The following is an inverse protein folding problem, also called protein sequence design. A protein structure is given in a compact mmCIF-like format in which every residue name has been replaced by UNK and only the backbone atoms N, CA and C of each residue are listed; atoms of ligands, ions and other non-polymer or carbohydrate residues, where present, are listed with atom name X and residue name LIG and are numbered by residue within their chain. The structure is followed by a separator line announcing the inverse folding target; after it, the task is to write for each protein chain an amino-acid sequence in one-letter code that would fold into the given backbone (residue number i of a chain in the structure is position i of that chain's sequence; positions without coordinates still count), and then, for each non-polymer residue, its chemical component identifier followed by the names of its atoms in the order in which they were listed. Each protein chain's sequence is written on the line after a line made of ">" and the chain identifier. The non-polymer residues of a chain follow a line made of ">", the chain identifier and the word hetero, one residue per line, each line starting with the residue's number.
data_IF_916881488509
#
_entry.id   IF_916881488509
#
_cell.length_a   1.000
_cell.length_b   1.000
_cell.length_c   1.000
_cell.angle_alpha   90.00
_cell.angle_beta   90.00
_cell.angle_gamma   90.00
#
_symmetry.space_group_name_H-M   'P 1'
#
loop_
_entity.id
_entity.type
_entity.pdbx_description
1 polymer ?
#
# COMPACT_ATOMS: atom_id res chain seq x y z
N UNK A 1 3.18 23.26 13.07
CA UNK A 1 4.34 21.93 12.35
C UNK A 1 4.69 22.88 10.95
N UNK A 2 4.86 22.47 10.05
CA UNK A 2 5.83 22.77 8.55
C UNK A 2 4.76 21.73 7.72
N UNK A 3 3.55 21.93 6.94
CA UNK A 3 3.16 21.07 5.68
C UNK A 3 4.07 20.97 4.80
N UNK A 4 4.37 22.01 4.01
CA UNK A 4 5.06 22.01 3.23
C UNK A 4 6.13 20.78 3.05
N UNK A 5 6.44 20.86 4.07
CA UNK A 5 7.68 19.25 4.30
C UNK A 5 7.13 18.06 3.71
N UNK A 6 5.61 17.81 3.92
CA UNK A 6 5.02 16.71 3.41
C UNK A 6 4.47 17.03 2.23
N UNK A 7 3.88 18.03 1.83
CA UNK A 7 3.08 18.41 0.37
C UNK A 7 4.09 19.33 -0.48
N UNK A 8 4.39 19.67 -0.03
CA UNK A 8 5.40 20.62 -1.08
C UNK A 8 6.76 19.65 -2.37
N UNK A 9 6.66 18.58 -2.02
CA UNK A 9 7.61 17.71 -2.55
C UNK A 9 7.30 15.83 -2.93
N UNK A 10 6.49 16.26 -4.15
CA UNK A 10 6.03 15.34 -4.87
C UNK A 10 6.91 13.63 -5.10
N UNK A 11 8.09 14.16 -5.11
CA UNK A 11 8.95 13.54 -5.48
C UNK A 11 9.81 12.06 -4.38
N UNK A 12 9.23 12.98 -2.83
CA UNK A 12 9.27 11.84 -1.99
C UNK A 12 7.79 10.55 -2.10
N UNK A 13 6.57 11.46 -2.48
CA UNK A 13 5.89 10.97 -2.39
C UNK A 13 4.74 10.33 -2.51
N UNK A 14 5.05 10.61 -3.92
CA UNK A 14 3.96 10.30 -5.50
C UNK A 14 4.07 8.91 -6.04
N UNK A 15 3.20 7.70 -5.92
CA UNK A 15 3.00 6.41 -6.63
C UNK A 15 1.87 6.33 -7.12
N UNK A 16 1.67 5.11 -8.18
CA UNK A 16 0.52 5.04 -8.85
C UNK A 16 0.28 3.56 -8.67
N UNK A 17 -1.04 3.45 -8.54
CA UNK A 17 -1.90 1.87 -8.57
C UNK A 17 -2.90 1.73 -9.27
N UNK A 18 -3.45 0.64 -9.68
CA UNK A 18 -4.43 0.23 -10.58
C UNK A 18 -4.94 -0.91 -9.64
N UNK A 19 -6.47 -0.88 -10.35
CA UNK A 19 -7.51 -2.04 -9.69
C UNK A 19 -7.91 -3.18 -10.63
N UNK A 20 -7.73 -4.06 -11.51
CA UNK A 20 -8.33 -5.01 -12.16
C UNK A 20 -9.75 -5.92 -11.88
N UNK A 21 -10.52 -5.50 -12.77
CA UNK A 21 -11.94 -5.91 -12.29
C UNK A 21 -12.01 -7.15 -13.26
N UNK A 22 -12.59 -8.51 -13.56
CA UNK A 22 -12.69 -9.43 -14.55
C UNK A 22 -13.89 -10.17 -14.12
N UNK A 23 -14.42 -10.67 -15.48
CA UNK A 23 -15.58 -11.28 -15.20
C UNK A 23 -15.59 -12.89 -15.17
N UNK A 24 -14.52 -12.93 -15.20
CA UNK A 24 -14.52 -14.44 -14.68
C UNK A 24 -13.04 -14.67 -13.64
N UNK A 25 -12.80 -15.97 -13.25
CA UNK A 25 -11.92 -16.13 -12.12
C UNK A 25 -10.06 -16.58 -13.40
N UNK A 26 -10.50 -16.59 -14.21
CA UNK A 26 -9.45 -17.28 -15.33
C UNK A 26 -7.59 -16.26 -14.54
N UNK A 27 -8.08 -14.83 -15.12
CA UNK A 27 -6.85 -14.63 -14.67
C UNK A 27 -6.66 -14.31 -13.47
N UNK A 28 -7.40 -14.21 -12.48
CA UNK A 28 -7.23 -14.63 -10.87
C UNK A 28 -6.47 -16.79 -10.17
N UNK A 29 -6.55 -17.15 -11.45
CA UNK A 29 -6.14 -18.62 -11.19
C UNK A 29 -4.81 -18.98 -11.90
N UNK A 30 -4.68 -18.05 -12.82
CA UNK A 30 -3.33 -17.69 -13.75
C UNK A 30 -2.19 -17.07 -12.83
N UNK A 31 -2.86 -16.07 -12.35
CA UNK A 31 -1.82 -15.57 -11.21
C UNK A 31 -1.14 -16.64 -10.21
N UNK A 32 -2.75 -16.98 -9.28
CA UNK A 32 -2.07 -17.90 -8.41
C UNK A 32 -0.89 -19.00 -8.94
N UNK A 33 -1.60 -19.15 -9.77
CA UNK A 33 -0.49 -20.70 -10.44
C UNK A 33 0.92 -20.25 -10.92
N UNK A 34 1.06 -18.97 -11.54
CA UNK A 34 2.42 -18.56 -11.70
C UNK A 34 2.77 -18.08 -10.77
N UNK A 35 2.27 -17.54 -9.69
CA UNK A 35 2.98 -17.52 -8.30
C UNK A 35 3.13 -18.38 -7.20
N UNK A 36 2.22 -18.99 -7.63
CA UNK A 36 2.23 -20.73 -6.50
C UNK A 36 1.99 -20.12 -5.33
N UNK A 37 0.87 -19.22 -5.43
CA UNK A 37 0.18 -18.37 -4.23
C UNK A 37 -1.01 -18.56 -4.42
N UNK A 38 -1.87 -18.58 -3.44
CA UNK A 38 -3.28 -18.61 -3.54
C UNK A 38 -3.50 -17.41 -3.24
N UNK A 39 -4.93 -16.76 -3.64
CA UNK A 39 -5.48 -15.44 -3.19
C UNK A 39 -5.44 -15.44 -1.80
N UNK A 40 -5.27 -13.88 -0.98
CA UNK A 40 -5.06 -13.46 0.26
C UNK A 40 -3.96 -13.54 0.86
N UNK A 41 -2.25 -14.24 -0.05
CA UNK A 41 -1.45 -14.29 1.14
C UNK A 41 -0.23 -13.21 0.37
N UNK A 42 -0.98 -11.95 0.88
CA UNK A 42 -0.05 -10.88 0.58
C UNK A 42 0.48 -10.31 -1.18
N UNK A 43 1.51 -9.49 -0.97
CA UNK A 43 2.18 -9.31 -2.11
C UNK A 43 3.07 -10.01 -2.55
N UNK A 44 3.27 -10.12 -4.32
CA UNK A 44 4.32 -10.11 -5.22
C UNK A 44 4.87 -9.04 -5.86
N UNK A 45 6.28 -9.38 -5.77
CA UNK A 45 7.19 -8.04 -6.05
C UNK A 45 7.83 -8.02 -7.02
N UNK A 46 7.91 -8.00 -8.41
CA UNK A 46 8.68 -8.24 -9.27
C UNK A 46 9.82 -7.11 -9.21
N UNK A 47 11.35 -7.48 -8.66
CA UNK A 47 11.77 -6.71 -8.00
C UNK A 47 12.74 -6.18 -8.96
N UNK A 48 13.34 -6.82 -10.14
CA UNK A 48 13.82 -6.26 -11.42
C UNK A 48 13.16 -5.57 -12.67
N UNK A 49 11.91 -5.07 -12.26
CA UNK A 49 10.74 -4.23 -13.09
C UNK A 49 11.42 -2.90 -12.68
N UNK A 50 11.74 -2.05 -13.89
CA UNK A 50 12.26 -0.59 -14.04
C UNK A 50 11.41 0.40 -12.99
N UNK A 51 9.70 0.21 -12.82
CA UNK A 51 9.13 0.26 -12.39
C UNK A 51 8.70 0.19 -10.46
N UNK A 52 9.33 -0.86 -10.32
CA UNK A 52 9.05 -1.50 -9.38
C UNK A 52 7.59 -1.80 -8.93
N UNK A 53 7.17 -3.11 -10.03
CA UNK A 53 5.84 -3.56 -9.85
C UNK A 53 5.91 -4.40 -8.59
N UNK A 54 4.56 -3.65 -8.49
CA UNK A 54 3.92 -5.11 -7.05
C UNK A 54 2.52 -5.15 -7.20
N UNK A 55 1.67 -6.40 -7.28
CA UNK A 55 0.64 -6.87 -7.24
C UNK A 55 0.30 -7.72 -6.00
N UNK A 56 -1.12 -7.80 -5.42
CA UNK A 56 -1.71 -7.79 -4.36
C UNK A 56 -3.47 -8.64 -4.85
N UNK A 57 -3.28 -10.10 -5.00
CA UNK A 57 -4.45 -10.94 -5.19
C UNK A 57 -4.83 -11.10 -3.93
N UNK A 58 -6.27 -10.54 -3.39
CA UNK A 58 -6.99 -10.62 -1.97
C UNK A 58 -7.59 -11.81 -2.30
N UNK A 59 -8.17 -11.99 -0.42
CA UNK A 59 -8.95 -13.17 -0.75
C UNK A 59 -10.10 -13.09 -1.23
N UNK A 60 -10.77 -13.84 -2.49
CA UNK A 60 -12.39 -13.60 -3.10
C UNK A 60 -13.26 -13.70 -2.80
N UNK A 61 -14.74 -12.88 -2.63
CA UNK A 61 -14.47 -11.74 -2.85
C UNK A 61 -14.16 -10.39 -2.10
N UNK A 62 -13.46 -9.52 -2.76
CA UNK A 62 -12.89 -8.16 -1.57
C UNK A 62 -14.01 -7.30 -1.57
N UNK A 63 -14.92 -7.70 -2.58
CA UNK A 63 -15.97 -6.16 -2.00
C UNK A 63 -17.08 -6.89 -2.39
N UNK A 64 -18.05 -6.12 -0.78
CA UNK A 64 -19.60 -6.80 -0.90
C UNK A 64 -20.08 -6.94 -2.62
N UNK A 65 -20.34 -6.11 -2.97
CA UNK A 65 -21.02 -6.33 -4.18
C UNK A 65 -20.23 -6.78 -5.37
N UNK A 66 -19.58 -7.29 -5.44
CA UNK A 66 -18.43 -8.12 -6.02
C UNK A 66 -19.24 -9.95 -6.44
N UNK A 67 -19.13 -9.86 -7.42
CA UNK A 67 -20.55 -11.04 -8.45
C UNK A 67 -19.22 -12.06 -7.70
N UNK A 68 -20.34 -13.39 -7.74
CA UNK A 68 -19.78 -14.88 -7.40
C UNK A 68 -18.37 -15.20 -8.77
N UNK A 69 -18.81 -14.81 -9.72
CA UNK A 69 -17.84 -15.02 -11.01
C UNK A 69 -16.79 -13.81 -10.92
N UNK A 70 -16.90 -12.80 -10.78
CA UNK A 70 -16.04 -11.67 -11.08
C UNK A 70 -14.89 -11.51 -10.21
N UNK A 71 -13.04 -11.67 -10.53
CA UNK A 71 -12.34 -11.58 -9.66
C UNK A 71 -11.60 -10.27 -9.67
N UNK A 72 -10.97 -9.95 -8.75
CA UNK A 72 -10.47 -8.45 -8.19
C UNK A 72 -9.18 -8.71 -7.68
N UNK A 73 -7.93 -7.65 -7.92
CA UNK A 73 -6.81 -7.75 -8.14
C UNK A 73 -6.30 -5.89 -8.00
N UNK A 74 -5.11 -6.38 -6.99
CA UNK A 74 -5.01 -4.70 -7.11
C UNK A 74 -3.14 -4.44 -7.41
N UNK A 75 -2.94 -3.50 -8.13
CA UNK A 75 -1.10 -3.35 -7.95
C UNK A 75 -0.84 -1.91 -8.20
N UNK A 76 0.45 -1.47 -8.01
CA UNK A 76 1.06 -0.48 -7.97
C UNK A 76 3.00 -0.50 -8.17
N UNK A 77 2.87 0.84 -8.61
CA UNK A 77 4.58 0.53 -8.95
C UNK A 77 5.38 1.63 -7.74
N UNK A 78 6.34 1.79 -7.62
CA UNK A 78 7.58 3.03 -6.68
C UNK A 78 7.94 3.62 -7.69
N UNK A 79 8.13 3.70 -8.74
CA UNK A 79 8.92 4.71 -9.70
C UNK A 79 8.11 5.15 -10.69
N UNK A 80 6.79 5.73 -11.03
CA UNK A 80 6.15 5.76 -11.78
C UNK A 80 6.64 6.88 -13.13
N UNK A 81 7.13 7.37 -12.83
CA UNK A 81 8.12 8.14 -13.86
C UNK A 81 8.52 7.62 -14.98
N UNK A 82 9.31 6.33 -14.43
CA UNK A 82 9.90 5.56 -14.93
C UNK A 82 8.99 4.87 -16.29
N UNK A 83 9.33 4.41 -17.58
CA UNK A 83 9.15 3.88 -18.52
C UNK A 83 8.79 2.24 -17.98
N UNK A 84 8.00 1.10 -18.88
CA UNK A 84 7.49 -0.23 -18.03
C UNK A 84 8.27 -0.90 -18.97
N UNK A 85 8.84 -1.95 -18.21
CA UNK A 85 9.19 -2.98 -19.49
C UNK A 85 8.97 -3.78 -20.72
N UNK A 86 7.52 -3.41 -20.70
CA UNK A 86 6.87 -4.45 -22.22
C UNK A 86 6.14 -2.99 -22.68
N UNK A 87 4.88 -2.21 -21.72
CA UNK A 87 4.77 -0.80 -22.44
C UNK A 87 5.58 0.30 -21.83
N UNK A 88 6.51 0.69 -23.53
CA UNK A 88 7.61 1.56 -23.11
C UNK A 88 7.04 2.74 -23.11
N UNK A 89 6.63 3.04 -22.16
CA UNK A 89 6.31 4.73 -21.60
C UNK A 89 6.05 4.53 -20.43
N UNK A 90 5.97 6.04 -19.64
CA UNK A 90 5.93 6.06 -18.13
C UNK A 90 4.87 5.50 -17.61
N UNK A 91 5.08 4.97 -16.63
CA UNK A 91 3.66 4.09 -15.84
C UNK A 91 3.03 5.25 -15.29
N UNK A 92 3.17 6.37 -14.89
CA UNK A 92 1.89 7.51 -14.81
C UNK A 92 1.16 7.80 -15.80
N UNK A 93 1.63 7.91 -16.80
CA UNK A 93 1.06 8.14 -18.59
C UNK A 93 0.24 6.94 -19.02
N UNK A 94 0.40 5.38 -18.79
CA UNK A 94 -0.56 4.42 -18.86
C UNK A 94 -2.05 4.62 -18.81
N UNK A 95 -2.85 4.00 -19.41
CA UNK A 95 -4.28 3.81 -19.59
C UNK A 95 -3.61 2.38 -18.50
N UNK A 96 -5.23 2.01 -17.87
CA UNK A 96 -5.33 1.22 -17.68
C UNK A 96 -5.14 -0.08 -18.09
N UNK A 97 -5.50 -0.44 -19.00
CA UNK A 97 -5.34 -1.48 -20.01
C UNK A 97 -3.85 -1.91 -20.35
N UNK A 98 -3.18 -0.87 -20.20
CA UNK A 98 -1.46 -0.73 -20.02
C UNK A 98 -0.78 -1.17 -19.14
N UNK A 99 -1.45 -0.62 -18.23
CA UNK A 99 -0.56 -1.13 -16.78
C UNK A 99 -1.52 -2.76 -16.30
N UNK A 100 -2.27 -2.85 -16.96
CA UNK A 100 -2.70 -4.54 -17.06
C UNK A 100 -1.63 -5.42 -18.16
N UNK A 101 -1.78 -4.51 -19.36
CA UNK A 101 -0.97 -5.14 -19.86
C UNK A 101 0.68 -5.49 -19.65
N UNK A 102 1.59 -4.37 -18.97
CA UNK A 102 2.79 -4.06 -18.15
C UNK A 102 2.83 -5.48 -17.44
N UNK A 103 1.84 -5.48 -16.58
CA UNK A 103 1.58 -7.03 -15.42
C UNK A 103 1.69 -7.99 -16.05
N UNK A 104 0.87 -8.41 -17.42
CA UNK A 104 1.10 -9.58 -17.60
C UNK A 104 2.06 -9.95 -18.55
N UNK A 105 2.72 -8.71 -18.75
CA UNK A 105 4.32 -9.26 -19.70
C UNK A 105 5.08 -9.80 -18.27
N UNK A 106 5.10 -8.77 -17.16
CA UNK A 106 6.00 -9.66 -15.90
C UNK A 106 5.70 -11.24 -15.09
N UNK A 107 3.93 -11.27 -15.50
CA UNK A 107 3.36 -12.57 -15.27
C UNK A 107 3.84 -13.41 -15.97
N UNK A 108 3.92 -13.85 -17.12
CA UNK A 108 4.20 -14.48 -18.72
C UNK A 108 5.48 -14.60 -18.79
N UNK A 109 6.73 -13.57 -18.12
CA UNK A 109 7.67 -14.19 -18.55
C UNK A 109 8.32 -14.92 -17.13
N UNK A 110 7.54 -14.65 -15.90
CA UNK A 110 8.10 -15.73 -14.77
C UNK A 110 7.09 -17.53 -15.72
N UNK A 111 5.73 -17.44 -16.62
CA UNK A 111 5.08 -18.53 -16.85
C UNK A 111 6.24 -19.57 -17.72
N UNK A 112 6.81 -20.27 -16.79
CA UNK A 112 7.58 -21.43 -17.97
C UNK A 112 6.41 -22.28 -19.10
N UNK A 113 5.39 -22.23 -18.58
CA UNK A 113 4.69 -22.86 -19.73
C UNK A 113 4.20 -22.12 -20.78
N UNK A 114 4.16 -21.17 -20.72
CA UNK A 114 3.58 -19.89 -21.77
C UNK A 114 1.62 -20.17 -21.74
N UNK A 115 1.16 -20.81 -20.98
CA UNK A 115 -0.16 -20.61 -21.02
C UNK A 115 -1.06 -19.30 -20.66
N UNK A 116 -0.31 -18.07 -20.04
CA UNK A 116 -0.81 -17.47 -19.80
C UNK A 116 -0.61 -16.58 -21.64
N UNK A 117 0.25 -16.39 -21.86
CA UNK A 117 0.18 -15.62 -23.04
C UNK A 117 -0.06 -16.27 -24.18
N UNK A 118 -0.17 -17.53 -24.18
CA UNK A 118 -1.24 -17.89 -24.99
C UNK A 118 -3.00 -17.48 -25.32
N UNK A 119 -3.12 -17.46 -24.20
CA UNK A 119 -4.44 -17.10 -23.76
C UNK A 119 -4.98 -15.47 -23.68
N UNK A 120 -3.69 -14.68 -23.57
CA UNK A 120 -4.38 -13.44 -23.87
C UNK A 120 -5.12 -12.44 -24.21
N UNK A 121 -5.85 -12.93 -25.35
CA UNK A 121 -7.36 -12.38 -25.87
C UNK A 121 -8.38 -12.78 -24.89
N UNK A 122 -8.43 -14.13 -24.42
CA UNK A 122 -9.32 -14.39 -23.54
C UNK A 122 -9.46 -13.57 -22.20
N UNK A 123 -8.14 -13.77 -21.32
CA UNK A 123 -7.71 -12.66 -20.57
C UNK A 123 -8.26 -11.29 -20.45
N UNK A 124 -7.83 -10.57 -21.84
CA UNK A 124 -8.31 -9.29 -21.87
C UNK A 124 -9.76 -9.33 -21.95
N UNK A 125 -10.80 -9.92 -22.78
CA UNK A 125 -11.80 -10.03 -22.69
C UNK A 125 -12.14 -9.89 -21.85
N UNK A 126 -11.67 -11.23 -20.76
CA UNK A 126 -12.57 -10.97 -19.45
C UNK A 126 -12.74 -9.63 -18.82
N UNK A 127 -11.81 -8.72 -18.85
CA UNK A 127 -11.91 -7.79 -18.22
C UNK A 127 -12.71 -6.79 -18.45
N UNK A 128 -13.25 -6.02 -17.34
CA UNK A 128 -14.44 -5.44 -16.69
C UNK A 128 -13.80 -4.21 -16.87
N UNK A 129 -12.67 -4.19 -16.22
CA UNK A 129 -12.31 -2.66 -16.50
C UNK A 129 -10.86 -3.16 -15.57
N UNK A 130 -9.77 -1.62 -16.15
CA UNK A 130 -8.74 -1.43 -15.32
C UNK A 130 -8.25 0.06 -15.07
N UNK A 131 -8.59 0.22 -13.42
CA UNK A 131 -8.88 2.14 -13.05
C UNK A 131 -7.44 2.14 -12.37
N UNK A 132 -6.30 2.90 -13.47
CA UNK A 132 -5.49 3.33 -12.72
C UNK A 132 -5.95 4.43 -11.97
N UNK A 133 -4.74 4.69 -10.65
CA UNK A 133 -5.04 5.47 -9.76
C UNK A 133 -3.83 6.28 -9.49
N UNK A 134 -3.45 7.70 -10.08
CA UNK A 134 -2.39 8.49 -9.20
C UNK A 134 -2.66 9.28 -8.01
N UNK A 135 -1.77 8.67 -7.27
CA UNK A 135 -1.73 9.56 -5.52
C UNK A 135 -0.36 10.60 -5.52
N UNK A 136 -0.48 11.53 -5.50
CA UNK A 136 0.74 12.77 -5.59
C UNK A 136 1.50 12.43 -3.85
N UNK A 137 0.76 12.31 -3.18
CA UNK A 137 1.02 12.10 -1.52
C UNK A 137 0.53 11.09 -1.01
N UNK A 138 0.59 10.00 -1.14
CA UNK A 138 -0.50 8.56 -1.30
C UNK A 138 1.43 8.34 0.33
N UNK A 139 2.90 8.67 -0.19
CA UNK A 139 3.97 8.20 0.64
C UNK A 139 4.01 9.23 1.71
N UNK A 140 3.51 10.71 1.53
CA UNK A 140 3.33 11.92 2.23
C UNK A 140 3.86 12.10 3.38
N UNK A 141 3.39 10.93 4.56
CA UNK A 141 3.68 10.63 5.50
C UNK A 141 5.17 10.39 6.20
N UNK A 142 6.19 9.67 5.03
CA UNK A 142 6.89 9.11 5.05
C UNK A 142 8.29 10.33 4.69
N UNK A 143 7.44 11.62 4.07
CA UNK A 143 8.44 12.61 3.69
C UNK A 143 9.41 13.11 4.93
N UNK A 144 10.89 13.63 4.58
CA UNK A 144 11.78 13.76 5.72
C UNK A 144 11.06 14.88 6.49
N UNK A 145 11.25 14.83 7.68
CA UNK A 145 10.77 15.15 8.59
C UNK A 145 11.71 15.76 9.57
N UNK A 146 11.46 16.80 10.96
CA UNK A 146 12.59 17.08 11.74
C UNK A 146 11.17 16.83 13.24
N UNK A 147 11.39 16.27 14.43
CA UNK A 147 10.86 16.90 15.32
C UNK A 147 9.70 18.16 15.44
N UNK A 148 8.35 18.58 15.34
CA UNK A 148 7.81 19.50 15.57
C UNK A 148 7.35 20.02 14.09
N UNK A 149 7.78 19.37 12.99
CA UNK A 149 6.90 19.87 11.59
C UNK A 149 5.65 19.05 11.50
N UNK A 150 5.54 18.21 12.53
CA UNK A 150 4.04 18.02 12.73
C UNK A 150 3.49 18.94 13.95
N UNK A 151 2.31 19.35 14.30
CA UNK A 151 1.39 19.12 15.01
C UNK A 151 1.58 18.45 16.64
N UNK A 152 1.64 18.49 17.95
CA UNK A 152 0.88 17.50 18.37
C UNK A 152 -0.53 17.60 18.05
N UNK A 153 -1.51 16.24 18.76
CA UNK A 153 -2.27 16.15 18.63
C UNK A 153 -3.41 17.35 19.43
N UNK A 154 -3.15 17.50 20.49
CA UNK A 154 -3.37 18.62 21.48
C UNK A 154 -2.04 19.33 21.75
N UNK A 155 -2.02 20.37 20.53
CA UNK A 155 -1.14 21.55 20.80
C UNK A 155 -1.39 22.16 22.92
N UNK A 156 0.20 22.54 22.90
CA UNK A 156 0.21 22.87 24.27
C UNK A 156 -0.63 23.63 24.84
N UNK A 157 -1.25 24.40 24.22
CA UNK A 157 -1.98 25.82 24.71
C UNK A 157 -3.48 25.47 23.75
N UNK A 158 -3.91 24.68 23.53
CA UNK A 158 -4.88 24.67 22.61
C UNK A 158 -5.91 23.67 23.87
N UNK A 159 -7.26 24.51 23.53
CA UNK A 159 -8.53 24.09 24.22
C UNK A 159 -9.10 23.58 23.56
N UNK A 160 -9.54 23.20 22.55
CA UNK A 160 -10.43 22.90 22.06
C UNK A 160 -10.42 22.70 20.33
N UNK A 161 -9.15 22.46 19.89
CA UNK A 161 -8.36 21.87 18.85
C UNK A 161 -7.56 21.02 18.98
N UNK A 162 -8.00 19.43 18.00
CA UNK A 162 -7.19 18.50 17.99
C UNK A 162 -6.70 18.09 16.47
N UNK A 163 -5.88 17.32 16.51
CA UNK A 163 -5.46 17.10 15.21
C UNK A 163 -5.22 15.35 14.92
N UNK A 164 -5.94 14.79 14.32
CA UNK A 164 -5.95 13.38 14.49
C UNK A 164 -5.83 13.03 13.12
N UNK A 165 -4.38 12.82 12.69
CA UNK A 165 -4.02 12.57 11.03
C UNK A 165 -2.68 11.78 11.60
N UNK A 166 -2.17 11.12 10.08
CA UNK A 166 -1.20 10.36 10.08
C UNK A 166 -0.03 11.90 10.08
N UNK A 167 -0.24 13.03 9.95
CA UNK A 167 0.85 14.07 10.25
C UNK A 167 0.90 15.09 11.40
N UNK A 168 -0.06 14.42 12.42
CA UNK A 168 -0.08 14.56 14.04
C UNK A 168 0.83 13.95 14.24
N UNK A 169 1.62 14.62 15.68
CA UNK A 169 2.95 14.15 16.51
C UNK A 169 2.63 13.37 17.49
N UNK A 170 2.88 12.18 17.24
CA UNK A 170 2.72 10.91 18.43
C UNK A 170 4.11 9.89 18.49
N UNK A 171 4.59 9.60 20.04
CA UNK A 171 5.59 8.58 20.16
C UNK A 171 5.20 7.78 20.00
N UNK A 172 6.18 6.51 19.59
CA UNK A 172 6.55 5.54 19.47
C UNK A 172 5.60 4.84 18.36
N UNK A 173 4.28 4.87 17.97
CA UNK A 173 3.62 4.12 17.25
C UNK A 173 4.10 4.66 15.59
N UNK A 174 3.70 3.55 14.52
CA UNK A 174 4.30 3.37 13.17
C UNK A 174 3.28 4.54 12.13
N UNK A 175 3.16 5.87 11.56
CA UNK A 175 2.63 6.15 11.24
C UNK A 175 1.96 5.54 10.04
N UNK A 176 2.78 4.50 9.34
CA UNK A 176 1.63 4.27 8.11
C UNK A 176 0.02 3.29 8.58
N UNK A 177 0.05 3.10 9.96
CA UNK A 177 -1.08 2.24 10.41
C UNK A 177 -2.26 2.99 10.62
N UNK A 178 -3.32 2.31 10.83
CA UNK A 178 -4.56 2.72 10.65
C UNK A 178 -4.16 3.44 12.59
N UNK A 179 -4.14 1.87 13.07
CA UNK A 179 -3.74 2.60 14.45
C UNK A 179 -3.45 3.33 14.58
N UNK A 180 -2.22 4.26 14.24
CA UNK A 180 -1.88 6.00 14.53
C UNK A 180 -2.79 6.54 14.20
N UNK A 181 -3.87 6.76 13.62
CA UNK A 181 -5.19 7.50 13.46
C UNK A 181 -5.97 7.84 14.61
N UNK A 182 -5.93 5.60 15.17
CA UNK A 182 -7.27 5.83 16.32
C UNK A 182 -6.75 6.46 17.10
N UNK A 183 -5.31 5.97 17.32
CA UNK A 183 -4.26 6.58 18.55
C UNK A 183 -4.38 8.30 19.34
N UNK A 184 -4.27 8.88 17.60
CA UNK A 184 -4.20 10.15 18.30
C UNK A 184 -6.05 10.42 18.51
N UNK A 185 -6.88 9.79 17.90
CA UNK A 185 -7.81 10.13 18.25
C UNK A 185 -8.50 9.95 20.09
N UNK A 186 -8.08 8.40 20.25
CA UNK A 186 -8.21 8.37 21.92
C UNK A 186 -7.30 9.40 22.65
N UNK A 187 -6.00 9.50 22.23
CA UNK A 187 -5.35 11.07 23.04
C UNK A 187 -6.10 12.27 23.07
N UNK A 188 -6.82 12.45 22.10
CA UNK A 188 -7.28 13.81 21.71
C UNK A 188 -8.80 14.11 23.08
N UNK A 189 -9.54 12.64 22.77
CA UNK A 189 -10.50 12.35 23.35
C UNK A 189 -10.33 12.82 25.07
N UNK A 190 -9.17 12.13 25.33
CA UNK A 190 -9.32 11.55 26.58
C UNK A 190 -8.75 13.23 27.03
N UNK A 191 -7.44 13.59 26.48
CA UNK A 191 -7.19 14.93 26.46
C UNK A 191 -8.16 16.20 27.11
N UNK A 192 -9.55 16.26 26.10
CA UNK A 192 -10.20 17.16 26.31
C UNK A 192 -11.74 16.72 27.55
N UNK A 193 -11.73 15.33 27.83
CA UNK A 193 -12.21 14.88 28.57
C UNK A 193 -12.06 14.93 29.62
N UNK A 194 -10.78 15.35 29.89
CA UNK A 194 -10.01 15.34 31.48
C UNK A 194 -9.57 14.10 32.04
N UNK A 195 -9.50 13.03 30.65
CA UNK A 195 -9.77 11.69 31.27
C UNK A 195 -8.05 10.85 31.43
N UNK A 196 -7.52 10.47 32.42
CA UNK A 196 -6.27 10.65 32.72
C UNK A 196 -5.33 9.89 31.82
N UNK A 197 -4.25 10.19 31.50
CA UNK A 197 -3.50 9.46 30.29
C UNK A 197 -2.98 7.96 30.42
N UNK A 198 -2.87 7.63 31.88
CA UNK A 198 -2.44 6.12 32.38
C UNK A 198 -3.80 4.85 32.20
N UNK A 199 -4.89 6.23 31.76
CA UNK A 199 -6.15 5.08 31.08
C UNK A 199 -6.07 4.79 29.58
N UNK A 200 -4.98 5.36 29.29
CA UNK A 200 -4.78 5.34 27.65
C UNK A 200 -4.58 3.82 27.15
N UNK A 201 -5.13 3.27 26.24
CA UNK A 201 -4.55 1.63 25.60
C UNK A 201 -3.57 1.30 25.39
N UNK A 202 -3.30 0.70 26.56
CA UNK A 202 -1.39 -0.21 26.57
C UNK A 202 -0.97 -0.30 25.47
N UNK A 203 0.00 -0.04 24.90
CA UNK A 203 0.52 -0.67 23.47
C UNK A 203 2.07 -1.53 24.13
N UNK A 204 2.27 -2.47 23.11
CA UNK A 204 3.21 -3.72 23.54
C UNK A 204 4.49 -3.12 23.26
N UNK A 205 5.54 -3.58 24.08
CA UNK A 205 6.98 -2.81 23.64
C UNK A 205 7.93 -4.13 23.67
N UNK A 206 7.68 -4.86 22.99
CA UNK A 206 8.72 -6.17 22.61
C UNK A 206 10.37 -5.98 22.44
N UNK A 207 10.59 -4.61 22.02
CA UNK A 207 12.15 -3.87 21.78
C UNK A 207 12.51 -4.00 23.40
N UNK A 208 11.77 -4.17 24.10
CA UNK A 208 12.29 -4.39 26.12
C UNK A 208 12.60 -5.60 26.16
N UNK A 209 12.00 -6.67 25.78
CA UNK A 209 11.65 -7.94 25.75
C UNK A 209 13.42 -8.56 25.22
N UNK A 210 14.13 -9.26 26.12
CA UNK A 210 15.40 -9.42 25.73
C UNK A 210 15.47 -10.59 24.67
N UNK A 211 14.97 -11.69 25.12
CA UNK A 211 14.16 -12.85 23.86
C UNK A 211 13.78 -12.39 22.74
N UNK A 212 13.14 -11.00 22.44
CA UNK A 212 13.11 -10.58 21.27
C UNK A 212 13.82 -9.73 20.60
N UNK A 213 14.71 -9.17 21.03
CA UNK A 213 15.74 -8.43 20.95
C UNK A 213 16.74 -9.69 20.56
N UNK A 214 17.13 -10.46 20.83
CA UNK A 214 18.30 -11.68 20.34
C UNK A 214 17.62 -12.34 19.45
N UNK A 215 16.48 -12.30 19.48
CA UNK A 215 15.68 -12.65 17.35
C UNK A 215 15.91 -12.22 16.79
N UNK A 216 15.87 -10.94 17.09
CA UNK A 216 16.22 -10.25 16.13
C UNK A 216 17.52 -9.99 15.79
N UNK A 217 18.55 -10.31 16.82
CA UNK A 217 19.71 -9.82 16.52
C UNK A 217 20.21 -11.34 15.33
N UNK A 218 19.80 -12.22 15.56
CA UNK A 218 20.21 -13.58 14.99
C UNK A 218 19.54 -13.43 13.66
N UNK A 219 18.52 -12.92 13.35
CA UNK A 219 17.67 -12.47 11.63
C UNK A 219 18.12 -11.59 11.19
N UNK A 220 19.12 -11.11 11.35
CA UNK A 220 20.23 -9.74 10.65
C UNK A 220 21.50 -10.83 9.69
N UNK A 221 21.30 -12.23 10.19
CA UNK A 221 22.36 -12.77 9.61
C UNK A 221 21.71 -13.73 8.76
N UNK A 222 20.54 -13.93 8.93
CA UNK A 222 19.77 -14.86 7.83
C UNK A 222 19.47 -15.03 6.36
#
# INVERSE_FOLDING_TARGET
>A
GNPDKFFGDRAQSEWTSFTVTTSSHELINEISRITKQLPGNALNTFVDSNVLLSIVVHHQPHYHAQKENEGVFWGYCLFPRKDGDYVKKPFIEMTGREMLEETLGHLEALDESGALAARRQEIMDSVVNSIPSHMPYASALFNRRAVGDRPLVVPKHSKNLAFISQFAELPFDMVFTEQYSVRCAQVAVYKFLGIPEDKLTKMHHYEKDPKVLAKAAVTMFR
#
